data_IF_254439134126
#
_entry.id   IF_254439134126
#
_cell.length_a   1.000
_cell.length_b   1.000
_cell.length_c   1.000
_cell.angle_alpha   90.00
_cell.angle_beta   90.00
_cell.angle_gamma   90.00
#
_symmetry.space_group_name_H-M   'P 1'
#
loop_
_entity.id
_entity.type
_entity.pdbx_description
1 polymer ?
#
# COMPACT_ATOMS: atom_id res chain seq x y z
N UNK A 1 3.60 -9.31 -7.30
CA UNK A 1 3.32 -8.69 -5.83
C UNK A 1 4.41 -10.30 -5.72
N UNK A 2 5.88 -10.52 -4.83
CA UNK A 2 6.62 -10.92 -4.57
C UNK A 2 6.93 -11.16 -2.81
N UNK A 3 8.11 -11.69 -1.92
CA UNK A 3 7.88 -12.13 -1.06
C UNK A 3 7.85 -11.42 -0.54
N UNK A 4 8.23 -10.38 -0.14
CA UNK A 4 8.69 -8.76 0.51
C UNK A 4 7.01 -8.91 0.93
N UNK A 5 6.01 -8.81 0.18
CA UNK A 5 4.67 -8.86 0.65
C UNK A 5 4.04 -9.47 1.96
N UNK A 6 4.46 -10.80 1.89
CA UNK A 6 4.35 -11.94 3.11
C UNK A 6 5.07 -11.68 4.19
N UNK A 7 6.47 -11.01 3.99
CA UNK A 7 7.52 -11.01 4.87
C UNK A 7 7.11 -9.38 5.72
N UNK A 8 6.65 -8.72 4.95
CA UNK A 8 6.09 -7.33 5.68
C UNK A 8 4.37 -7.84 6.75
N UNK A 9 3.84 -8.44 6.19
CA UNK A 9 2.79 -8.80 6.88
C UNK A 9 3.17 -9.65 8.08
N UNK A 10 4.03 -10.43 7.91
CA UNK A 10 4.02 -11.29 9.13
C UNK A 10 5.07 -10.58 10.23
N UNK A 11 5.54 -9.71 10.09
CA UNK A 11 6.11 -8.64 11.46
C UNK A 11 5.33 -7.88 11.83
N UNK A 12 4.08 -7.62 10.91
CA UNK A 12 3.10 -6.48 10.98
C UNK A 12 3.06 -5.31 10.83
N UNK A 13 3.66 -5.01 9.54
CA UNK A 13 4.10 -3.43 8.95
C UNK A 13 2.80 -3.24 8.52
N UNK A 14 1.85 -2.53 9.06
CA UNK A 14 0.68 -1.68 9.11
C UNK A 14 0.24 -1.11 8.24
N UNK A 15 0.86 -0.34 6.98
CA UNK A 15 1.00 0.52 6.12
C UNK A 15 2.29 0.10 5.04
N UNK A 16 1.64 -0.70 4.12
CA UNK A 16 3.01 -0.71 2.90
C UNK A 16 2.20 -0.51 1.53
N UNK A 17 3.26 0.12 0.74
CA UNK A 17 2.58 0.63 -0.56
C UNK A 17 3.86 0.45 -1.81
N UNK A 18 3.15 -0.07 -2.90
CA UNK A 18 4.23 -0.49 -4.10
C UNK A 18 3.62 0.68 -4.98
N UNK A 19 4.56 1.15 -5.05
CA UNK A 19 4.50 2.42 -6.87
C UNK A 19 4.95 1.29 -7.97
N UNK A 20 4.08 1.47 -8.91
CA UNK A 20 4.05 0.23 -9.92
C UNK A 20 3.93 1.46 -10.84
N UNK A 21 4.91 2.40 -11.44
CA UNK A 21 5.02 3.31 -12.52
C UNK A 21 4.85 2.98 -13.74
N UNK A 22 5.06 1.76 -13.99
CA UNK A 22 4.66 0.97 -15.56
C UNK A 22 3.30 0.72 -15.81
N UNK A 23 2.36 0.67 -14.95
CA UNK A 23 1.15 0.87 -15.04
C UNK A 23 0.16 2.25 -14.22
N UNK A 24 1.39 2.72 -13.64
CA UNK A 24 0.62 4.51 -13.63
C UNK A 24 -0.21 4.23 -12.09
N UNK A 25 0.34 3.15 -11.13
CA UNK A 25 -0.70 2.89 -9.60
C UNK A 25 0.00 2.93 -8.68
N UNK A 26 -0.20 3.01 -7.69
CA UNK A 26 -0.21 2.30 -6.18
C UNK A 26 -1.04 0.99 -5.82
N UNK A 27 -0.26 -0.09 -5.12
CA UNK A 27 -0.70 -0.63 -4.44
C UNK A 27 -0.75 -0.49 -2.86
N UNK A 28 -1.90 -0.08 -2.38
CA UNK A 28 -2.03 0.16 -0.97
C UNK A 28 -2.32 -0.79 -0.21
N UNK A 29 -1.35 -1.88 0.71
CA UNK A 29 -1.62 -3.02 1.69
C UNK A 29 -1.73 -2.91 3.53
N UNK A 30 -2.98 -2.96 3.88
CA UNK A 30 -3.19 -2.88 5.13
C UNK A 30 -3.79 -3.63 5.83
N UNK A 31 -3.96 -3.40 6.92
CA UNK A 31 -4.19 -4.72 8.38
C UNK A 31 -3.84 -5.98 8.07
N UNK A 32 -2.41 -6.27 8.53
CA UNK A 32 -1.62 -7.76 8.73
C UNK A 32 -2.70 -8.51 9.31
N UNK A 33 -2.40 -9.65 8.29
CA UNK A 33 -3.69 -10.71 9.25
C UNK A 33 -2.68 -12.21 9.00
N UNK A 34 -2.34 -12.97 9.40
CA UNK A 34 -2.04 -14.08 9.37
C UNK A 34 -0.70 -14.27 8.48
N UNK A 35 0.28 -13.29 8.48
CA UNK A 35 1.17 -13.16 6.99
C UNK A 35 1.19 -13.24 5.94
N UNK A 36 -0.21 -12.12 5.57
CA UNK A 36 -0.37 -11.26 4.43
C UNK A 36 -1.72 -10.35 5.10
N UNK A 37 -1.44 -9.15 4.25
CA UNK A 37 -2.23 -7.89 4.34
C UNK A 37 -4.32 -8.15 4.08
N UNK A 38 -5.01 -8.09 4.70
CA UNK A 38 -6.68 -8.40 4.84
C UNK A 38 -6.94 -7.14 3.76
N UNK A 39 -6.19 -6.24 3.62
CA UNK A 39 -6.94 -4.63 3.21
C UNK A 39 -5.98 -4.45 2.05
N UNK A 40 -6.38 -4.65 0.88
CA UNK A 40 -5.77 -4.45 -0.59
C UNK A 40 -6.05 -3.43 -1.22
N UNK A 41 -5.87 -2.23 -1.89
CA UNK A 41 -6.58 -1.43 -2.64
C UNK A 41 -5.70 -0.52 -3.82
N UNK A 42 -6.25 -0.37 -4.71
CA UNK A 42 -4.84 0.55 -5.84
C UNK A 42 -5.70 1.69 -6.21
N UNK A 43 -4.84 2.72 -6.45
CA UNK A 43 -4.83 4.39 -6.61
C UNK A 43 -3.96 4.44 -7.57
N UNK A 44 -4.94 5.28 -8.56
CA UNK A 44 -4.28 5.72 -9.66
C UNK A 44 -3.53 6.74 -9.57
N UNK A 45 -2.10 6.88 -10.31
CA UNK A 45 -1.46 8.40 -10.29
C UNK A 45 -2.16 9.24 -10.81
N UNK A 46 -2.09 10.49 -10.17
CA UNK A 46 -3.15 11.38 -9.98
C UNK A 46 -4.22 11.81 -9.29
N UNK A 47 -4.59 10.32 -8.45
CA UNK A 47 -5.79 10.81 -7.51
C UNK A 47 -4.98 10.88 -6.52
N UNK A 48 -6.07 11.14 -5.29
CA UNK A 48 -5.47 11.75 -3.64
C UNK A 48 -5.06 10.19 -2.83
N UNK A 49 -4.25 10.33 -2.76
CA UNK A 49 -3.96 9.17 -1.75
C UNK A 49 -3.60 9.52 0.09
N UNK A 50 -4.17 9.39 0.57
CA UNK A 50 -4.70 9.39 2.35
C UNK A 50 -3.17 8.74 3.03
N UNK A 51 -2.41 9.68 3.79
CA UNK A 51 -1.12 9.35 4.24
C UNK A 51 -1.69 8.95 5.56
N UNK A 52 -1.02 7.58 6.19
CA UNK A 52 -1.42 7.26 6.88
C UNK A 52 -1.02 7.84 8.44
N UNK A 53 -1.89 7.78 9.62
CA UNK A 53 -1.26 9.03 11.02
C UNK A 53 -1.72 10.27 10.53
N UNK A 54 -2.29 10.85 9.78
CA UNK A 54 -2.73 12.20 9.62
C UNK A 54 -3.73 12.61 8.66
N UNK A 55 -4.40 13.64 8.84
CA UNK A 55 -5.55 13.70 7.68
C UNK A 55 -5.10 14.32 6.51
N UNK A 56 -3.99 14.58 6.00
CA UNK A 56 -3.17 14.45 4.49
C UNK A 56 -3.50 14.05 3.67
N UNK A 57 -3.46 14.60 2.60
CA UNK A 57 -3.10 13.75 1.22
C UNK A 57 -2.18 14.13 0.38
N UNK A 58 -1.85 13.22 -0.34
CA UNK A 58 -0.72 13.30 -1.63
C UNK A 58 -1.14 12.98 -2.63
N UNK A 59 -0.67 13.10 -3.83
CA UNK A 59 -0.71 13.17 -5.22
C UNK A 59 0.75 11.93 -5.51
N UNK A 60 0.57 11.00 -6.36
CA UNK A 60 1.61 10.88 -7.04
C UNK A 60 1.29 10.50 -8.11
N UNK A 61 2.57 10.82 -9.15
CA UNK A 61 2.58 11.47 -10.49
C UNK A 61 4.09 10.31 -11.56
#
# INVERSE_FOLDING_TARGET
MGPKRTDYASIGIENYWVVDGARSVVHVFGEPVDGDYAQVHTVRFGEPLAVPGTNATIIID
#
